data_IF_419304809419
#
_entry.id   IF_419304809419
#
_cell.length_a   1.000
_cell.length_b   1.000
_cell.length_c   1.000
_cell.angle_alpha   90.00
_cell.angle_beta   90.00
_cell.angle_gamma   90.00
#
_symmetry.space_group_name_H-M   'P 1'
#
loop_
_entity.id
_entity.type
_entity.pdbx_description
1 polymer ?
#
# COMPACT_ATOMS: atom_id res chain seq x y z
N UNK A 1 7.87 28.48 6.76
CA UNK A 1 8.34 27.25 7.66
C UNK A 1 7.93 25.79 6.40
N UNK A 2 8.63 25.74 5.95
CA UNK A 2 8.41 25.21 3.72
C UNK A 2 9.85 24.41 4.03
N UNK A 3 10.58 23.85 5.23
CA UNK A 3 11.28 22.83 5.69
C UNK A 3 11.42 21.46 5.37
N UNK A 4 11.76 20.87 4.21
CA UNK A 4 12.03 18.86 4.41
C UNK A 4 10.82 17.98 3.77
N UNK A 5 10.09 18.17 2.99
CA UNK A 5 9.69 17.30 1.98
C UNK A 5 9.99 16.78 1.28
N UNK A 6 11.77 15.91 1.74
CA UNK A 6 12.14 14.72 1.11
C UNK A 6 11.24 13.88 0.69
N UNK A 7 10.84 13.79 -0.24
CA UNK A 7 9.83 12.78 -0.43
C UNK A 7 10.40 11.09 -0.10
N UNK A 8 10.20 10.56 1.16
CA UNK A 8 10.57 9.18 1.36
C UNK A 8 9.75 8.42 0.67
N UNK A 9 10.78 7.61 -0.26
CA UNK A 9 9.59 6.60 -1.50
C UNK A 9 9.10 5.36 -0.56
N UNK A 10 9.44 4.86 0.72
CA UNK A 10 9.39 4.29 1.63
C UNK A 10 7.53 4.91 1.71
N UNK A 11 7.55 5.92 2.48
CA UNK A 11 6.37 6.49 3.30
C UNK A 11 5.16 6.47 2.32
N UNK A 12 5.72 7.23 0.86
CA UNK A 12 4.67 6.91 0.13
C UNK A 12 4.21 5.55 -0.15
N UNK A 13 4.26 4.58 -0.79
CA UNK A 13 4.14 3.31 -0.59
C UNK A 13 3.66 2.38 1.01
N UNK A 14 4.12 2.75 1.94
CA UNK A 14 3.26 2.79 2.87
C UNK A 14 2.02 3.35 3.40
N UNK A 15 1.66 4.96 2.76
CA UNK A 15 0.33 5.25 2.38
C UNK A 15 -0.30 4.46 1.38
N UNK A 16 0.10 4.18 0.43
CA UNK A 16 -0.66 3.54 -1.02
C UNK A 16 -1.03 2.06 -0.16
N UNK A 17 0.08 1.36 0.63
CA UNK A 17 -0.85 -0.03 0.98
C UNK A 17 -1.80 0.13 2.13
N UNK A 18 -1.64 1.24 2.91
CA UNK A 18 -2.59 1.65 3.82
C UNK A 18 -4.35 1.82 2.99
N UNK A 19 -3.83 2.57 1.97
CA UNK A 19 -5.62 2.60 0.82
C UNK A 19 -5.91 1.71 0.31
N UNK A 20 -5.02 0.24 0.23
CA UNK A 20 -5.44 -0.56 -0.64
C UNK A 20 -5.92 -1.69 0.57
N UNK A 21 -5.69 -1.54 1.78
CA UNK A 21 -5.54 -2.57 3.23
C UNK A 21 -7.06 -1.77 3.40
N UNK A 22 -7.52 -0.64 3.40
CA UNK A 22 -8.65 0.03 4.05
C UNK A 22 -10.26 -0.46 2.82
N UNK A 23 -9.71 0.03 1.12
CA UNK A 23 -10.30 0.04 0.35
C UNK A 23 -10.69 -2.54 0.23
N UNK A 24 -9.86 -2.91 0.39
CA UNK A 24 -10.00 -4.12 0.66
C UNK A 24 -10.82 -4.72 1.98
N UNK A 25 -11.14 -3.99 3.07
CA UNK A 25 -11.85 -4.24 4.04
C UNK A 25 -13.53 -3.66 3.87
N UNK A 26 -13.28 -2.84 2.96
CA UNK A 26 -14.86 -2.04 2.12
C UNK A 26 -15.27 -3.15 1.64
N UNK A 27 -14.73 -3.53 0.82
CA UNK A 27 -14.80 -4.91 -0.76
C UNK A 27 -14.81 -6.39 -0.30
N UNK A 28 -14.32 -6.90 1.28
CA UNK A 28 -14.60 -7.68 2.02
C UNK A 28 -15.91 -7.85 2.67
N UNK A 29 -16.21 -6.42 3.21
CA UNK A 29 -17.68 -6.88 4.03
C UNK A 29 -18.96 -6.31 2.80
N UNK A 30 -18.44 -6.39 1.64
CA UNK A 30 -19.61 -6.59 0.49
C UNK A 30 -19.86 -8.20 -0.26
N UNK A 31 -18.83 -8.98 0.38
CA UNK A 31 -18.42 -9.95 0.00
C UNK A 31 -18.30 -10.63 -1.70
N UNK A 32 -17.29 -9.68 -2.09
CA UNK A 32 -16.91 -9.53 -3.37
C UNK A 32 -15.69 -9.94 -3.48
N UNK A 33 -15.46 -11.68 -3.12
CA UNK A 33 -14.15 -12.05 -2.98
C UNK A 33 -13.21 -12.12 -3.98
N UNK A 34 -13.31 -11.84 -5.45
CA UNK A 34 -12.74 -11.57 -6.80
C UNK A 34 -12.10 -10.13 -6.46
N UNK A 35 -13.06 -8.70 -6.07
CA UNK A 35 -12.33 -7.71 -5.86
C UNK A 35 -11.87 -7.81 -4.99
N UNK A 36 -11.58 -8.41 -3.72
CA UNK A 36 -10.91 -8.18 -2.67
C UNK A 36 -9.40 -8.84 -3.03
N UNK A 37 -9.54 -10.40 -3.72
CA UNK A 37 -7.95 -10.74 -3.94
C UNK A 37 -7.32 -9.99 -4.90
N UNK A 38 -8.12 -9.26 -5.82
CA UNK A 38 -7.46 -8.59 -6.69
C UNK A 38 -6.48 -7.30 -5.88
N UNK A 39 -7.31 -6.39 -5.02
CA UNK A 39 -6.87 -5.46 -4.37
C UNK A 39 -5.99 -5.71 -2.89
N UNK A 40 -6.01 -7.06 -2.72
CA UNK A 40 -5.02 -7.55 -1.59
C UNK A 40 -3.53 -8.33 -2.49
N UNK A 41 -3.55 -8.32 -3.83
CA UNK A 41 -2.56 -8.74 -4.51
C UNK A 41 -1.68 -7.49 -5.10
N UNK A 42 -2.51 -6.34 -5.14
CA UNK A 42 -2.09 -5.43 -6.00
C UNK A 42 -1.64 -4.43 -4.28
N UNK A 43 -1.79 -4.89 -3.09
CA UNK A 43 -1.60 -4.77 -1.77
C UNK A 43 0.12 -5.22 -1.39
N UNK A 44 0.15 -6.28 -1.95
CA UNK A 44 1.05 -7.40 -1.96
C UNK A 44 2.11 -6.89 -2.60
N UNK A 45 2.24 -6.64 -3.96
CA UNK A 45 3.27 -5.65 -4.67
C UNK A 45 3.90 -4.43 -4.03
N UNK A 46 2.71 -4.18 -3.38
CA UNK A 46 3.16 -2.33 -2.99
C UNK A 46 4.17 -2.74 -1.51
N UNK A 47 3.64 -3.90 -0.98
CA UNK A 47 4.92 -4.37 0.08
C UNK A 47 5.56 -4.72 -0.12
N UNK A 48 6.15 -5.75 -1.35
CA UNK A 48 7.18 -6.18 -1.91
C UNK A 48 8.07 -4.89 -2.04
N UNK A 49 7.45 -4.09 -3.05
CA UNK A 49 8.55 -2.42 -3.10
C UNK A 49 8.94 -1.84 -2.08
N UNK A 50 8.22 -1.96 -0.74
CA UNK A 50 8.37 -1.19 0.65
C UNK A 50 10.00 -2.40 1.00
N UNK A 51 9.39 -3.17 0.86
CA UNK A 51 10.66 -4.24 1.17
C UNK A 51 12.29 -3.88 0.67
N UNK A 52 11.91 -4.12 -1.21
CA UNK A 52 12.95 -3.95 -1.44
C UNK A 52 13.72 -2.52 -1.09
N UNK A 53 13.02 -1.84 -0.99
CA UNK A 53 13.27 -0.09 -0.85
C UNK A 53 14.16 0.11 0.94
N UNK A 54 13.78 -0.75 1.43
CA UNK A 54 13.86 -0.94 2.84
C UNK A 54 15.53 -1.53 2.90
N UNK A 55 15.72 -2.75 1.93
CA UNK A 55 16.86 -3.50 2.00
C UNK A 55 18.04 -2.80 1.40
N UNK A 56 17.88 -1.66 0.29
CA UNK A 56 18.50 -1.45 -0.71
C UNK A 56 19.24 0.02 0.04
N UNK A 57 18.49 0.77 1.32
CA UNK A 57 18.87 1.75 2.03
C UNK A 57 19.40 1.50 3.07
#
# INVERSE_FOLDING_TARGET
>A
MFGLFKKDPVKALEKKHAQLMEKAMHVQRSGDLKAYAAIIDEAKKVEDEIIELKEKG
#
